data_IF_533537378287
#
_entry.id   IF_533537378287
#
_cell.length_a   1.000
_cell.length_b   1.000
_cell.length_c   1.000
_cell.angle_alpha   90.00
_cell.angle_beta   90.00
_cell.angle_gamma   90.00
#
_symmetry.space_group_name_H-M   'P 1'
#
loop_
_entity.id
_entity.type
_entity.pdbx_description
1 polymer ?
#
# COMPACT_ATOMS: atom_id res chain seq x y z
N UNK A 1 -28.68 6.07 17.81
CA UNK A 1 -28.96 7.33 17.19
C UNK A 1 -29.98 6.33 16.05
N UNK A 2 -31.65 6.74 16.06
CA UNK A 2 -32.70 6.65 15.01
C UNK A 2 -31.91 7.15 13.48
N UNK A 3 -32.59 6.66 12.21
CA UNK A 3 -31.68 6.45 11.17
C UNK A 3 -32.10 7.68 10.14
N UNK A 4 -33.00 9.28 10.71
CA UNK A 4 -33.15 10.05 10.16
C UNK A 4 -32.24 11.06 10.18
N UNK A 5 -31.16 11.26 10.65
CA UNK A 5 -30.01 12.49 10.93
C UNK A 5 -28.79 12.46 10.04
N UNK A 6 -28.78 11.47 9.40
CA UNK A 6 -27.28 11.15 8.27
C UNK A 6 -27.33 11.95 7.08
N UNK A 7 -25.80 12.69 6.83
CA UNK A 7 -25.89 13.39 6.19
C UNK A 7 -25.93 12.90 4.59
N UNK A 8 -25.81 13.99 3.89
CA UNK A 8 -26.33 13.14 2.53
C UNK A 8 -25.38 11.74 1.78
N UNK A 9 -24.85 12.35 2.00
CA UNK A 9 -23.28 11.52 1.34
C UNK A 9 -22.99 10.08 2.24
N UNK A 10 -24.12 10.36 3.15
CA UNK A 10 -23.67 8.57 3.92
C UNK A 10 -24.63 8.47 3.72
N UNK A 11 -24.99 7.07 2.76
CA UNK A 11 -25.65 5.84 2.94
C UNK A 11 -25.95 4.83 3.67
N UNK A 12 -26.81 4.69 4.81
CA UNK A 12 -26.92 3.40 5.17
C UNK A 12 -27.83 2.50 4.14
N UNK A 13 -27.91 1.06 4.28
CA UNK A 13 -28.66 0.08 3.73
C UNK A 13 -30.09 -0.06 3.73
N UNK A 14 -30.81 0.63 5.13
CA UNK A 14 -31.62 0.97 4.88
C UNK A 14 -32.60 1.83 4.18
N UNK A 15 -31.66 2.88 3.78
CA UNK A 15 -32.67 3.63 2.66
C UNK A 15 -31.93 2.94 1.41
N UNK A 16 -31.45 1.82 1.15
CA UNK A 16 -31.08 1.68 0.08
C UNK A 16 -32.04 -0.02 0.04
N UNK A 17 -32.64 -0.20 0.89
CA UNK A 17 -33.89 -1.29 1.09
C UNK A 17 -35.54 -1.00 0.12
N UNK A 18 -35.61 0.38 -0.53
CA UNK A 18 -37.11 0.69 -0.56
C UNK A 18 -37.20 0.31 -1.79
N UNK A 19 -36.84 -0.96 -2.16
CA UNK A 19 -37.10 -2.16 -3.27
C UNK A 19 -37.47 -3.27 -2.26
N UNK A 20 -38.78 -3.93 -2.00
CA UNK A 20 -39.23 -4.70 -1.41
C UNK A 20 -38.53 -5.87 -1.52
N UNK A 21 -38.27 -7.12 -0.02
CA UNK A 21 -37.37 -7.73 0.71
C UNK A 21 -37.31 -9.41 0.20
N UNK A 22 -35.57 -9.94 0.88
CA UNK A 22 -36.24 -11.14 1.86
C UNK A 22 -35.29 -12.02 1.92
N UNK A 23 -34.64 -11.90 2.94
CA UNK A 23 -33.44 -13.11 3.98
C UNK A 23 -32.13 -12.74 4.14
N UNK A 24 -31.47 -12.94 5.24
CA UNK A 24 -30.28 -12.06 5.67
C UNK A 24 -30.07 -10.70 5.39
N UNK A 25 -28.71 -9.65 6.27
CA UNK A 25 -28.34 -8.87 6.82
C UNK A 25 -27.27 -9.19 5.04
N UNK A 26 -27.31 -9.92 4.26
CA UNK A 26 -26.41 -10.16 3.36
C UNK A 26 -26.79 -8.54 2.42
N UNK A 27 -25.73 -7.99 1.49
CA UNK A 27 -26.41 -6.88 0.30
C UNK A 27 -26.91 -8.30 -0.67
N UNK A 28 -27.85 -7.20 -1.47
CA UNK A 28 -27.82 -8.26 -2.25
C UNK A 28 -27.11 -7.55 -3.59
N UNK A 29 -27.37 -8.71 -4.73
CA UNK A 29 -26.39 -8.51 -5.61
C UNK A 29 -26.76 -7.12 -6.50
N UNK A 30 -27.90 -6.15 -6.27
CA UNK A 30 -28.34 -5.01 -7.06
C UNK A 30 -28.06 -3.90 -6.22
N UNK A 31 -27.78 -4.06 -4.60
CA UNK A 31 -26.90 -3.01 -3.99
C UNK A 31 -26.05 -2.98 -4.35
N UNK A 32 -24.94 -4.25 -4.52
CA UNK A 32 -24.26 -4.87 -4.48
C UNK A 32 -23.24 -4.04 -5.84
N UNK A 33 -23.79 -4.11 -6.87
CA UNK A 33 -23.69 -4.06 -8.62
C UNK A 33 -23.61 -2.54 -8.36
N UNK A 34 -24.78 -1.56 -7.58
CA UNK A 34 -25.25 -0.09 -8.30
C UNK A 34 -23.77 0.30 -7.57
N UNK A 35 -23.52 0.18 -6.36
CA UNK A 35 -22.55 0.66 -5.63
C UNK A 35 -21.09 0.39 -6.04
N UNK A 36 -20.56 -0.67 -6.79
CA UNK A 36 -19.28 -1.30 -7.00
C UNK A 36 -18.59 -1.85 -6.33
N UNK A 37 -19.49 -2.56 -5.17
CA UNK A 37 -19.15 -3.24 -4.56
C UNK A 37 -18.45 -4.90 -4.63
N UNK A 38 -18.96 -4.95 -5.88
CA UNK A 38 -18.70 -6.22 -6.29
C UNK A 38 -17.10 -6.56 -6.48
N UNK A 39 -16.56 -5.54 -6.64
CA UNK A 39 -14.98 -5.68 -6.12
C UNK A 39 -14.53 -5.93 -4.97
N UNK A 40 -15.41 -5.65 -3.62
CA UNK A 40 -14.99 -5.46 -2.10
C UNK A 40 -15.48 -6.96 -1.97
N UNK A 41 -16.58 -7.99 -2.70
CA UNK A 41 -17.26 -9.32 -2.69
C UNK A 41 -16.04 -10.36 -3.18
N UNK A 42 -15.53 -9.76 -4.66
CA UNK A 42 -14.26 -10.38 -4.76
C UNK A 42 -13.16 -10.57 -4.01
N UNK A 43 -13.11 -9.72 -3.22
CA UNK A 43 -11.96 -9.98 -1.83
C UNK A 43 -11.72 -10.66 -1.29
N UNK A 44 -12.65 -12.35 -1.65
CA UNK A 44 -12.11 -13.51 -1.01
C UNK A 44 -11.66 -14.48 -1.93
N UNK A 45 -11.40 -13.79 -2.82
CA UNK A 45 -10.56 -14.75 -4.11
C UNK A 45 -9.10 -13.27 -5.08
N UNK A 46 -8.13 -13.89 -4.60
CA UNK A 46 -6.74 -13.77 -5.42
C UNK A 46 -6.90 -11.73 -5.42
N UNK A 47 -5.70 -11.79 -5.56
CA UNK A 47 -5.22 -10.17 -5.92
C UNK A 47 -5.77 -9.21 -7.11
N UNK A 48 -7.40 -9.68 -7.27
CA UNK A 48 -8.03 -9.36 -8.67
C UNK A 48 -8.13 -7.76 -8.90
N UNK A 49 -8.04 -6.85 -7.70
CA UNK A 49 -8.22 -5.40 -7.61
C UNK A 49 -7.44 -4.77 -8.46
N UNK A 50 -6.24 -5.19 -8.44
CA UNK A 50 -4.82 -4.64 -8.96
C UNK A 50 -4.85 -4.81 -10.15
N UNK A 51 -5.18 -5.81 -10.78
CA UNK A 51 -5.33 -6.14 -12.25
C UNK A 51 -6.10 -4.88 -12.63
N UNK A 52 -7.76 -4.87 -12.15
CA UNK A 52 -8.35 -3.97 -12.70
C UNK A 52 -8.46 -2.51 -12.28
N UNK A 53 -6.79 -2.14 -12.11
CA UNK A 53 -6.26 -1.27 -11.42
C UNK A 53 -6.87 -0.05 -9.86
N UNK A 54 -7.14 -1.23 -9.35
CA UNK A 54 -7.96 -0.60 -8.20
C UNK A 54 -6.92 -1.11 -6.41
N UNK A 55 -6.97 -0.64 -5.41
CA UNK A 55 -7.09 -0.75 -4.52
C UNK A 55 -8.21 -1.28 -3.53
N UNK A 56 -7.42 -1.79 -2.18
CA UNK A 56 -8.74 -1.71 -0.95
C UNK A 56 -7.79 -1.65 -0.12
N UNK A 57 -8.19 -0.66 0.86
CA UNK A 57 -7.61 -0.60 1.87
C UNK A 57 -8.55 -1.03 3.31
N UNK A 58 -7.49 -1.87 4.42
CA UNK A 58 -7.99 -2.49 5.27
C UNK A 58 -8.18 -1.53 6.52
N UNK A 59 -8.74 -1.74 7.88
CA UNK A 59 -8.70 -1.08 9.35
C UNK A 59 -8.71 0.47 9.28
N UNK A 60 -8.97 0.82 10.07
CA UNK A 60 -9.34 2.71 10.67
C UNK A 60 -7.82 3.39 9.87
N UNK A 61 -6.89 2.80 10.70
CA UNK A 61 -6.15 4.16 10.59
C UNK A 61 -5.22 4.00 9.06
N UNK A 62 -5.21 2.61 8.54
CA UNK A 62 -5.28 2.82 7.21
C UNK A 62 -6.03 3.51 6.39
N UNK A 63 -7.07 3.63 6.69
CA UNK A 63 -8.25 4.24 5.62
C UNK A 63 -8.13 5.80 5.71
N UNK A 64 -7.60 6.20 7.57
CA UNK A 64 -7.44 7.25 7.49
C UNK A 64 -6.50 8.10 7.15
N UNK A 65 -4.85 7.15 6.58
CA UNK A 65 -3.89 7.52 5.98
C UNK A 65 -3.98 7.55 4.97
N UNK A 66 -5.10 6.94 4.44
CA UNK A 66 -4.81 6.79 2.67
C UNK A 66 -6.35 8.27 2.22
N UNK A 67 -7.54 8.77 3.41
CA UNK A 67 -7.82 9.81 3.11
C UNK A 67 -6.82 10.93 3.13
N UNK A 68 -6.42 11.29 4.46
CA UNK A 68 -5.26 12.44 4.48
C UNK A 68 -4.10 12.63 3.38
N UNK A 69 -3.58 11.68 2.61
CA UNK A 69 -2.76 11.83 1.66
C UNK A 69 -3.56 11.72 0.11
N UNK A 70 -4.70 11.29 -0.09
CA UNK A 70 -5.49 11.73 -0.93
C UNK A 70 -6.22 13.34 -0.75
N UNK A 71 -6.60 14.04 0.31
CA UNK A 71 -6.38 15.49 0.55
C UNK A 71 -5.63 16.28 0.28
N UNK A 72 -4.30 15.34 0.72
CA UNK A 72 -2.87 16.45 0.69
C UNK A 72 -2.18 16.63 -0.80
N UNK A 73 -2.81 14.94 -1.81
CA UNK A 73 -2.59 15.24 -3.09
C UNK A 73 -3.45 15.54 -4.13
N UNK A 74 -4.45 16.44 -3.43
CA UNK A 74 -5.64 16.43 -4.17
C UNK A 74 -6.44 15.87 -5.34
N UNK A 75 -6.18 14.63 -4.81
CA UNK A 75 -6.23 13.56 -5.59
C UNK A 75 -8.06 12.82 -5.42
N UNK A 76 -9.00 12.06 -6.60
CA UNK A 76 -10.03 11.58 -6.25
C UNK A 76 -9.60 9.80 -5.97
N UNK A 77 -8.09 9.43 -6.19
CA UNK A 77 -8.49 7.67 -5.88
C UNK A 77 -9.12 7.64 -4.60
N UNK A 78 -9.34 8.09 -3.82
CA UNK A 78 -10.08 7.33 -2.82
C UNK A 78 -11.92 7.64 -3.37
N UNK A 79 -12.18 6.58 -3.57
CA UNK A 79 -13.67 6.62 -4.32
C UNK A 79 -15.33 6.33 -3.12
N UNK A 80 -14.63 5.48 -2.08
CA UNK A 80 -15.29 5.33 -1.55
C UNK A 80 -14.77 4.85 -0.15
N UNK A 81 -16.24 4.90 1.20
CA UNK A 81 -15.04 3.85 2.38
C UNK A 81 -16.95 3.30 2.60
N UNK A 82 -16.45 1.89 3.26
CA UNK A 82 -17.68 1.08 3.64
C UNK A 82 -17.45 0.95 5.29
N UNK A 83 -18.39 1.67 6.38
CA UNK A 83 -17.68 1.80 7.96
C UNK A 83 -18.75 1.50 8.84
N UNK A 84 -17.84 1.01 9.78
CA UNK A 84 -19.01 1.15 11.04
C UNK A 84 -19.28 2.06 11.67
N UNK A 85 -20.47 2.58 12.30
CA UNK A 85 -20.81 3.69 12.55
C UNK A 85 -19.60 4.51 13.26
N UNK A 86 -19.06 4.19 14.33
CA UNK A 86 -18.22 4.28 15.23
C UNK A 86 -16.81 4.94 14.83
N UNK A 87 -16.34 3.96 13.13
CA UNK A 87 -15.24 4.24 12.25
C UNK A 87 -15.57 5.46 11.68
N UNK A 88 -17.00 5.89 11.07
CA UNK A 88 -17.02 6.79 10.70
C UNK A 88 -17.16 8.38 11.53
N UNK A 89 -17.77 8.19 12.96
CA UNK A 89 -17.36 8.83 13.96
C UNK A 89 -16.30 9.65 13.80
N UNK A 90 -15.06 8.29 13.51
CA UNK A 90 -13.80 8.64 14.18
C UNK A 90 -13.25 9.42 12.82
N UNK A 91 -13.55 8.90 11.56
CA UNK A 91 -12.91 9.74 10.21
C UNK A 91 -13.63 11.18 10.24
N UNK A 92 -14.79 11.36 10.78
CA UNK A 92 -15.62 12.04 10.16
C UNK A 92 -14.88 13.45 9.34
N UNK A 93 -13.81 13.77 10.25
CA UNK A 93 -13.55 15.13 10.01
C UNK A 93 -13.05 15.13 8.33
N UNK A 94 -12.61 14.21 8.69
CA UNK A 94 -11.38 13.68 7.12
C UNK A 94 -12.20 13.32 5.84
N UNK A 95 -13.48 12.57 6.66
CA UNK A 95 -14.74 12.66 5.29
C UNK A 95 -15.36 13.77 4.81
N UNK A 96 -15.64 14.59 5.74
CA UNK A 96 -16.44 16.20 5.72
C UNK A 96 -15.32 16.76 4.71
N UNK A 97 -13.86 16.92 5.03
CA UNK A 97 -13.41 17.60 4.34
C UNK A 97 -12.93 17.06 2.59
N UNK A 98 -12.89 15.92 2.53
CA UNK A 98 -12.69 15.15 1.40
C UNK A 98 -13.84 15.38 0.23
N UNK A 99 -15.27 15.62 0.95
CA UNK A 99 -17.15 14.82 0.39
C UNK A 99 -16.46 16.60 -0.19
N UNK A 100 -16.21 17.92 0.55
CA UNK A 100 -16.32 19.41 0.23
C UNK A 100 -15.24 19.51 -0.80
N UNK A 101 -14.29 18.63 -1.13
CA UNK A 101 -13.41 18.74 -2.48
C UNK A 101 -14.51 17.98 -3.41
N UNK A 102 -14.92 16.77 -3.08
CA UNK A 102 -14.91 15.55 -4.00
C UNK A 102 -16.80 14.79 -3.78
N UNK A 103 -17.68 15.75 -4.14
CA UNK A 103 -19.02 16.11 -3.98
C UNK A 103 -19.35 14.17 -4.50
N UNK A 104 -18.54 13.78 -5.11
CA UNK A 104 -18.67 12.39 -5.84
C UNK A 104 -18.70 10.94 -4.71
N UNK A 105 -17.89 11.58 -4.33
CA UNK A 105 -17.38 10.69 -2.87
C UNK A 105 -18.69 9.97 -2.36
N UNK A 106 -18.54 8.77 -1.57
CA UNK A 106 -19.49 7.99 -0.88
C UNK A 106 -19.23 7.29 0.49
N UNK A 107 -19.76 7.58 1.70
CA UNK A 107 -19.91 6.82 2.91
C UNK A 107 -20.87 5.56 2.78
N UNK A 108 -20.64 4.68 2.74
CA UNK A 108 -21.62 3.34 3.33
C UNK A 108 -21.23 3.13 4.84
N UNK A 109 -22.49 3.29 5.45
CA UNK A 109 -22.60 2.23 7.02
C UNK A 109 -22.82 1.17 6.87
N UNK A 110 -22.08 0.09 7.55
CA UNK A 110 -22.23 -1.12 7.74
C UNK A 110 -21.87 -1.65 8.94
N UNK A 111 -22.95 -2.63 9.22
CA UNK A 111 -22.81 -3.65 10.62
C UNK A 111 -21.83 -4.53 10.41
N UNK A 112 -21.39 -5.51 11.20
CA UNK A 112 -20.22 -5.82 11.43
C UNK A 112 -20.29 -7.03 10.85
N UNK A 113 -21.89 -7.47 10.79
CA UNK A 113 -22.32 -9.08 9.95
C UNK A 113 -22.32 -8.53 8.77
N UNK A 114 -22.23 -7.55 7.99
CA UNK A 114 -22.55 -7.07 6.45
C UNK A 114 -21.17 -6.82 6.04
N UNK A 115 -20.47 -6.18 6.54
CA UNK A 115 -19.04 -6.00 6.54
C UNK A 115 -17.78 -7.23 6.52
N UNK A 116 -18.17 -8.23 7.36
CA UNK A 116 -18.20 -9.65 7.24
C UNK A 116 -18.37 -10.45 5.97
N UNK A 117 -19.70 -9.99 5.80
CA UNK A 117 -20.40 -11.07 4.46
C UNK A 117 -19.77 -10.61 3.21
N UNK A 118 -19.46 -9.01 3.22
CA UNK A 118 -19.12 -8.57 1.89
C UNK A 118 -17.26 -8.45 1.67
N UNK A 119 -16.69 -9.03 2.81
CA UNK A 119 -15.18 -9.37 2.95
C UNK A 119 -14.96 -10.47 3.04
N UNK A 120 -15.80 -11.37 3.62
CA UNK A 120 -15.22 -12.87 3.89
C UNK A 120 -14.59 -13.08 4.94
N UNK A 121 -14.51 -12.29 6.07
CA UNK A 121 -13.49 -12.65 7.00
C UNK A 121 -13.86 -11.33 8.23
N UNK A 122 -13.98 -11.37 9.56
CA UNK A 122 -14.24 -10.34 10.51
C UNK A 122 -13.25 -9.15 10.14
N UNK A 123 -13.85 -8.04 10.31
CA UNK A 123 -13.11 -6.49 10.16
C UNK A 123 -12.51 -5.76 11.27
N UNK A 124 -11.75 -5.83 11.79
CA UNK A 124 -11.12 -5.00 12.73
C UNK A 124 -11.26 -3.84 12.64
N UNK A 125 -12.00 -3.30 13.99
CA UNK A 125 -12.29 -1.60 13.70
C UNK A 125 -12.75 -0.99 12.56
N UNK A 126 -13.78 -2.12 11.83
CA UNK A 126 -15.13 -1.57 10.90
C UNK A 126 -15.07 -1.09 9.89
N UNK A 127 -13.71 -0.57 9.22
CA UNK A 127 -13.21 0.20 8.42
C UNK A 127 -12.56 -0.32 6.84
N UNK A 128 -13.04 -0.27 5.62
CA UNK A 128 -12.78 -0.40 4.35
C UNK A 128 -12.96 0.60 3.65
N UNK A 129 -11.51 0.96 2.69
CA UNK A 129 -11.83 2.13 1.66
C UNK A 129 -11.43 1.10 0.06
N UNK A 130 -11.96 1.82 -0.50
CA UNK A 130 -11.65 1.13 -2.09
C UNK A 130 -11.54 2.42 -2.95
N UNK A 131 -10.38 2.21 -3.44
CA UNK A 131 -9.84 3.38 -4.74
C UNK A 131 -9.22 3.40 -5.86
N UNK A 132 -8.85 3.92 -7.06
CA UNK A 132 -8.10 3.86 -8.11
C UNK A 132 -6.69 3.74 -7.64
N UNK A 133 -5.80 2.65 -7.91
CA UNK A 133 -4.26 2.82 -8.02
C UNK A 133 -4.05 4.15 -8.23
N UNK A 134 -2.84 5.08 -7.47
CA UNK A 134 -2.41 6.58 -7.99
C UNK A 134 -1.32 5.72 -9.61
N UNK A 135 -1.35 6.65 -10.21
CA UNK A 135 -0.53 7.18 -11.11
C UNK A 135 1.16 6.97 -10.86
N UNK A 136 1.55 6.06 -11.01
CA UNK A 136 2.82 5.73 -10.56
C UNK A 136 4.17 6.87 -10.36
N UNK A 137 4.83 7.18 -9.99
CA UNK A 137 5.65 8.07 -9.44
C UNK A 137 6.79 8.13 -9.31
N UNK A 138 7.93 8.98 -10.22
CA UNK A 138 9.46 8.73 -9.90
C UNK A 138 10.23 8.90 -8.70
N UNK A 139 10.99 8.17 -8.56
CA UNK A 139 11.71 7.57 -7.27
C UNK A 139 12.94 8.94 -7.25
N UNK A 140 12.54 10.29 -6.72
CA UNK A 140 14.08 11.08 -6.85
C UNK A 140 14.01 11.77 -5.51
N UNK A 141 13.51 11.07 -4.26
CA UNK A 141 13.97 11.71 -2.92
C UNK A 141 16.07 11.17 -2.76
N UNK A 142 16.37 11.69 -2.05
CA UNK A 142 18.18 11.44 -2.02
C UNK A 142 18.75 9.97 -1.93
N UNK A 143 17.83 9.38 -0.99
CA UNK A 143 17.88 7.73 -0.81
C UNK A 143 16.98 6.80 -1.70
N UNK A 144 17.31 6.16 -2.39
CA UNK A 144 16.16 5.09 -3.61
C UNK A 144 16.92 3.70 -2.33
N UNK A 145 15.74 2.95 -1.93
CA UNK A 145 15.35 1.84 -1.60
C UNK A 145 15.12 0.73 -3.00
N UNK A 146 16.14 0.08 -3.49
CA UNK A 146 15.96 -0.64 -4.90
C UNK A 146 15.88 -1.95 -4.46
N UNK A 147 14.60 -2.78 -5.19
CA UNK A 147 13.80 -4.01 -4.56
C UNK A 147 14.04 -4.89 -5.60
N UNK A 148 14.70 -6.11 -5.57
CA UNK A 148 15.05 -7.17 -6.90
C UNK A 148 13.98 -8.35 -6.33
N UNK A 149 13.09 -8.52 -6.85
CA UNK A 149 11.94 -10.29 -6.66
C UNK A 149 11.50 -10.39 -5.08
N UNK A 150 11.50 -8.96 -4.52
CA UNK A 150 10.54 -9.14 -3.35
C UNK A 150 9.19 -9.48 -3.29
N UNK A 151 8.89 -10.89 -2.77
CA UNK A 151 7.40 -11.62 -2.95
C UNK A 151 7.07 -11.83 -2.18
N UNK A 152 7.34 -11.31 -0.90
CA UNK A 152 6.56 -11.53 0.27
C UNK A 152 5.76 -10.03 0.59
N UNK A 153 4.75 -10.25 0.57
CA UNK A 153 3.65 -8.85 0.94
C UNK A 153 4.18 -8.17 2.42
N UNK A 154 4.46 -9.14 2.89
CA UNK A 154 4.41 -8.34 4.75
C UNK A 154 5.50 -7.83 4.55
N UNK A 155 6.89 -8.29 4.03
CA UNK A 155 8.00 -7.88 3.93
C UNK A 155 7.71 -6.71 3.16
N UNK A 156 7.74 -6.57 1.84
CA UNK A 156 7.13 -4.89 0.99
C UNK A 156 6.54 -3.91 1.74
N UNK A 157 5.49 -4.17 2.49
CA UNK A 157 4.74 -3.58 3.28
C UNK A 157 6.08 -2.85 4.52
N UNK A 158 6.80 -3.58 5.57
CA UNK A 158 7.61 -3.34 6.16
C UNK A 158 8.48 -2.26 5.83
N UNK A 159 8.87 -2.89 4.77
CA UNK A 159 10.13 -1.94 3.67
C UNK A 159 9.60 -0.59 3.38
N UNK A 160 8.09 -0.31 3.22
CA UNK A 160 7.12 0.81 2.33
C UNK A 160 7.00 1.71 3.85
N UNK A 161 7.03 1.13 5.26
CA UNK A 161 6.18 2.16 6.23
C UNK A 161 8.25 2.62 6.36
N UNK A 162 9.32 1.61 6.14
CA UNK A 162 10.53 2.12 6.87
C UNK A 162 10.93 3.00 5.48
N UNK A 163 10.96 3.12 4.63
CA UNK A 163 11.09 4.09 3.58
C UNK A 163 10.41 5.37 3.48
N UNK A 164 9.04 5.55 4.01
CA UNK A 164 8.41 6.66 4.25
C UNK A 164 9.04 6.96 5.56
N UNK A 165 9.33 6.59 6.39
CA UNK A 165 9.43 7.38 7.88
C UNK A 165 10.96 7.96 7.95
N UNK A 166 12.07 7.00 6.71
CA UNK A 166 13.22 7.56 6.36
C UNK A 166 12.88 8.75 5.44
N UNK A 167 11.89 9.04 4.78
CA UNK A 167 11.83 10.02 3.47
C UNK A 167 12.63 9.42 2.01
N UNK A 168 12.68 8.31 2.11
CA UNK A 168 13.00 7.36 0.83
C UNK A 168 12.09 7.38 0.12
N UNK A 169 12.42 7.19 -1.37
CA UNK A 169 11.43 6.45 -2.32
C UNK A 169 12.15 5.20 -2.48
N UNK A 170 11.19 4.66 -3.54
CA UNK A 170 11.36 3.14 -3.44
C UNK A 170 11.57 2.74 -5.04
N UNK A 171 12.17 1.78 -5.80
CA UNK A 171 12.31 1.23 -7.07
C UNK A 171 12.05 -0.37 -7.27
N UNK A 172 10.87 -0.68 -7.66
CA UNK A 172 11.13 -2.06 -7.34
C UNK A 172 11.30 -2.35 -9.47
N UNK A 173 12.07 -3.94 -8.77
CA UNK A 173 11.81 -4.43 -10.10
C UNK A 173 10.32 -4.94 -10.54
N UNK A 174 10.21 -4.97 -12.38
CA UNK A 174 8.99 -5.45 -12.45
C UNK A 174 8.25 -6.64 -12.00
N UNK A 175 9.17 -7.67 -11.45
CA UNK A 175 8.45 -8.98 -10.66
C UNK A 175 8.82 -8.96 -9.42
N UNK A 176 8.59 -7.94 -8.86
CA UNK A 176 8.39 -7.61 -7.37
C UNK A 176 6.78 -7.85 -7.06
N UNK A 177 6.38 -8.29 -6.01
CA UNK A 177 4.75 -8.43 -5.79
C UNK A 177 4.60 -7.03 -5.56
N UNK A 178 2.78 -6.68 -5.49
CA UNK A 178 2.56 -5.52 -5.91
C UNK A 178 2.04 -4.61 -4.32
N UNK A 179 3.15 -3.53 -4.25
CA UNK A 179 2.46 -2.56 -2.94
C UNK A 179 1.52 -2.40 -2.88
N UNK A 180 0.24 -2.44 -3.83
CA UNK A 180 -0.81 -1.95 -3.81
C UNK A 180 -1.99 -3.17 -3.17
N UNK A 181 -1.48 -4.53 -2.93
CA UNK A 181 -2.04 -5.59 -2.66
C UNK A 181 -2.04 -5.37 -1.09
N UNK A 182 -3.78 -5.82 -0.74
CA UNK A 182 -4.58 -5.79 0.54
C UNK A 182 -3.33 -5.60 1.91
N UNK A 183 -2.56 -6.62 1.71
CA UNK A 183 -1.41 -6.98 2.85
C UNK A 183 -0.27 -5.91 3.15
N UNK A 184 0.18 -5.75 1.79
CA UNK A 184 1.22 -4.80 1.60
C UNK A 184 0.61 -3.06 2.65
N UNK A 185 -0.84 -3.09 1.71
CA UNK A 185 -0.93 -1.91 2.19
C UNK A 185 -1.01 -1.72 3.94
N UNK A 186 -1.70 -3.26 4.51
CA UNK A 186 -1.76 -3.44 5.67
C UNK A 186 -0.44 -3.15 6.67
N UNK A 187 0.59 -4.25 6.34
CA UNK A 187 1.86 -3.94 6.76
C UNK A 187 2.67 -2.80 6.64
N UNK A 188 2.08 -1.89 5.63
CA UNK A 188 3.08 -0.70 5.44
C UNK A 188 2.10 0.34 6.55
N UNK A 189 1.17 -0.03 7.28
CA UNK A 189 0.30 0.64 7.85
C UNK A 189 -0.28 2.04 6.97
N UNK A 190 -0.56 1.92 5.43
CA UNK A 190 -1.13 2.98 4.70
C UNK A 190 -0.13 3.24 4.61
N UNK A 191 1.36 3.52 4.59
CA UNK A 191 2.51 4.21 4.57
C UNK A 191 2.89 4.73 2.76
N UNK A 192 2.36 3.40 2.31
CA UNK A 192 2.09 3.37 0.09
C UNK A 192 1.44 4.75 0.04
N UNK A 193 0.30 5.19 0.33
CA UNK A 193 -0.17 6.16 0.14
C UNK A 193 0.74 7.45 0.04
N UNK A 194 1.96 7.40 0.89
CA UNK A 194 3.05 8.47 1.16
C UNK A 194 4.22 7.94 0.31
N UNK A 195 4.37 7.22 0.03
CA UNK A 195 6.07 7.37 -0.87
C UNK A 195 5.50 7.16 -2.21
N UNK A 196 6.73 7.46 -2.93
CA UNK A 196 6.83 7.20 -4.16
C UNK A 196 7.44 5.80 -4.54
N UNK A 197 6.55 5.27 -4.68
CA UNK A 197 7.01 3.75 -5.99
C UNK A 197 6.80 3.69 -7.11
N UNK A 198 8.08 3.43 -7.52
CA UNK A 198 8.82 3.43 -8.96
C UNK A 198 8.78 1.74 -9.67
N UNK A 199 8.11 1.38 -10.43
CA UNK A 199 8.52 0.23 -11.58
C UNK A 199 9.70 0.20 -12.34
N UNK A 200 10.98 -0.24 -12.27
CA UNK A 200 11.97 -0.18 -13.25
C UNK A 200 12.48 -1.54 -13.41
N UNK A 201 13.13 -1.41 -15.08
CA UNK A 201 14.07 -2.48 -15.16
C UNK A 201 15.19 -2.15 -13.60
N UNK A 202 15.55 -2.91 -12.84
CA UNK A 202 16.55 -2.40 -12.18
C UNK A 202 18.05 -1.73 -12.85
N UNK A 203 18.69 -2.99 -13.46
CA UNK A 203 19.96 -2.49 -14.36
C UNK A 203 19.92 -1.08 -15.50
N UNK A 204 18.84 -1.06 -15.87
CA UNK A 204 18.97 0.12 -16.52
C UNK A 204 18.65 1.13 -16.07
N UNK A 205 17.97 1.38 -14.58
CA UNK A 205 17.94 2.60 -13.99
C UNK A 205 19.18 2.62 -13.06
N UNK A 206 19.79 1.66 -12.29
CA UNK A 206 20.81 1.91 -11.62
C UNK A 206 22.12 2.24 -12.50
N UNK A 207 21.88 1.84 -13.69
CA UNK A 207 23.25 2.41 -14.64
C UNK A 207 23.01 3.98 -15.43
N UNK A 208 21.48 4.49 -14.70
CA UNK A 208 21.10 5.77 -15.41
C UNK A 208 21.74 6.74 -14.17
N UNK A 209 21.44 6.43 -12.67
CA UNK A 209 21.56 6.74 -11.47
C UNK A 209 22.80 7.27 -11.50
N UNK A 210 23.66 5.84 -11.49
CA UNK A 210 25.39 6.18 -11.67
C UNK A 210 25.93 7.05 -12.87
N UNK A 211 25.17 7.51 -13.58
CA UNK A 211 25.48 8.28 -15.20
C UNK A 211 25.62 9.60 -14.45
N UNK A 212 24.45 9.75 -13.45
CA UNK A 212 23.36 10.92 -12.72
C UNK A 212 24.68 10.55 -11.65
N UNK A 213 25.58 10.35 -11.04
CA UNK A 213 26.28 10.61 -10.06
C UNK A 213 25.89 10.15 -8.59
N UNK A 214 25.16 9.31 -8.92
CA UNK A 214 24.71 8.49 -7.59
C UNK A 214 25.29 7.25 -7.09
N UNK A 215 25.40 7.02 -5.83
CA UNK A 215 26.25 5.68 -5.41
C UNK A 215 25.22 4.76 -5.33
N UNK A 216 25.69 3.54 -6.03
CA UNK A 216 24.84 2.18 -5.82
C UNK A 216 25.39 1.34 -4.51
N UNK A 217 24.74 0.86 -3.54
CA UNK A 217 25.20 0.01 -2.97
C UNK A 217 24.62 -1.28 -2.69
N UNK A 218 24.82 -2.34 -3.12
CA UNK A 218 24.56 -3.70 -3.00
C UNK A 218 24.31 -4.52 -1.95
N UNK A 219 23.23 -4.98 -1.20
CA UNK A 219 23.77 -5.99 -0.38
C UNK A 219 24.02 -7.59 -0.79
N UNK A 220 25.14 -7.98 -0.19
CA UNK A 220 26.05 -9.52 -0.82
C UNK A 220 25.99 -9.86 0.13
N UNK A 221 26.49 -11.33 0.49
CA UNK A 221 27.07 -12.45 1.27
C UNK A 221 28.10 -12.50 0.37
N UNK A 222 28.72 -11.98 -0.32
CA UNK A 222 30.20 -12.19 -1.61
C UNK A 222 31.43 -11.92 -0.62
N UNK A 223 32.42 -12.65 -0.35
CA UNK A 223 33.70 -12.29 -0.17
C UNK A 223 34.09 -11.07 -0.40
N UNK A 224 34.64 -10.08 -0.02
CA UNK A 224 35.16 -8.59 -0.02
C UNK A 224 33.96 -7.34 0.12
N UNK A 225 32.87 -7.67 0.51
CA UNK A 225 32.21 -7.18 1.02
C UNK A 225 32.44 -6.04 2.34
N UNK A 226 32.05 -4.89 1.80
CA UNK A 226 32.10 -3.98 2.86
C UNK A 226 31.93 -3.75 4.11
N UNK A 227 31.60 -4.35 5.65
CA UNK A 227 30.44 -4.11 6.51
C UNK A 227 29.61 -2.86 6.81
N UNK A 228 28.82 -2.80 6.79
CA UNK A 228 28.01 -1.28 6.38
C UNK A 228 27.84 -0.95 7.50
N UNK A 229 28.58 -1.20 8.82
CA UNK A 229 29.07 -0.01 9.69
C UNK A 229 29.69 1.13 9.20
N UNK A 230 30.60 0.36 8.25
CA UNK A 230 31.92 1.53 7.31
C UNK A 230 31.62 2.21 6.09
N UNK A 231 30.20 1.91 6.11
CA UNK A 231 29.87 2.46 4.79
C UNK A 231 29.46 3.89 5.33
N UNK A 232 29.95 4.60 4.23
CA UNK A 232 29.92 6.23 4.02
C UNK A 232 29.78 6.91 3.01
N UNK A 233 28.29 7.68 2.47
CA UNK A 233 27.88 8.33 1.40
C UNK A 233 28.04 9.08 1.47
N UNK A 234 28.50 9.88 2.45
CA UNK A 234 28.32 11.68 2.28
C UNK A 234 27.14 12.33 2.23
N UNK A 235 27.48 13.24 1.58
CA UNK A 235 26.07 13.73 0.91
C UNK A 235 25.52 13.60 -0.74
N UNK A 236 26.35 11.91 -1.15
CA UNK A 236 25.72 12.29 -2.48
C UNK A 236 24.58 11.21 -2.36
N UNK A 237 23.58 11.70 -3.55
CA UNK A 237 22.43 10.63 -3.76
C UNK A 237 23.40 9.00 -3.88
N UNK A 238 21.95 8.47 -3.03
CA UNK A 238 22.50 7.00 -2.95
C UNK A 238 21.38 5.85 -3.54
N UNK A 239 21.47 4.99 -3.87
CA UNK A 239 20.63 3.63 -4.34
C UNK A 239 20.98 2.38 -3.18
N UNK A 240 20.75 1.90 -2.11
CA UNK A 240 20.44 0.25 -2.00
C UNK A 240 19.48 -0.57 -2.58
N UNK A 241 20.59 -1.75 -2.89
CA UNK A 241 19.72 -2.33 -3.11
C UNK A 241 19.73 -3.88 -2.11
N UNK A 242 18.38 -4.26 -2.02
CA UNK A 242 17.91 -5.24 -1.94
C UNK A 242 17.46 -6.70 -2.58
N UNK A 243 17.90 -7.93 -2.52
CA UNK A 243 17.74 -8.79 -3.07
C UNK A 243 16.63 -9.88 -2.29
N UNK A 244 16.13 -11.26 -2.66
CA UNK A 244 15.05 -11.63 -2.77
C UNK A 244 15.53 -12.58 -1.29
N UNK A 245 14.73 -13.14 -0.02
CA UNK A 245 15.96 -13.86 0.82
C UNK A 245 16.63 -15.09 0.53
N UNK A 246 15.62 -15.68 -0.84
CA UNK A 246 16.78 -17.05 -1.17
C UNK A 246 17.67 -16.84 -2.22
N UNK A 247 16.98 -15.97 -2.77
CA UNK A 247 18.52 -15.99 -3.95
C UNK A 247 19.13 -14.92 -4.14
N UNK A 248 19.29 -13.47 -3.19
CA UNK A 248 19.53 -12.64 -2.96
C UNK A 248 19.27 -11.81 -4.22
N UNK A 249 20.63 -10.60 -4.75
CA UNK A 249 19.94 -9.97 -5.79
C UNK A 249 20.63 -10.44 -7.05
N UNK A 250 20.32 -10.41 -8.20
CA UNK A 250 20.59 -10.77 -9.85
C UNK A 250 21.87 -10.13 -9.51
N UNK A 251 23.00 -11.12 -10.77
CA UNK A 251 24.08 -11.00 -10.74
C UNK A 251 24.30 -10.20 -11.34
N UNK A 252 23.79 -9.63 -12.69
CA UNK A 252 23.94 -8.30 -13.35
C UNK A 252 23.57 -6.87 -12.78
N UNK A 253 22.73 -7.54 -11.36
CA UNK A 253 22.52 -5.70 -10.76
C UNK A 253 23.52 -5.79 -9.63
N UNK A 254 24.05 -7.18 -9.06
CA UNK A 254 25.31 -6.56 -8.27
C UNK A 254 26.24 -6.32 -8.98
N UNK A 255 26.60 -6.89 -10.25
CA UNK A 255 27.96 -6.08 -10.88
C UNK A 255 27.52 -4.80 -11.49
N UNK A 256 26.87 -4.48 -11.34
CA UNK A 256 26.64 -2.31 -11.37
C UNK A 256 27.38 -1.52 -9.86
N UNK A 257 27.59 -2.36 -8.89
CA UNK A 257 27.60 -1.79 -7.84
C UNK A 257 28.80 -1.18 -7.48
N UNK A 258 28.66 -0.11 -6.61
CA UNK A 258 29.91 0.88 -6.51
C UNK A 258 30.74 0.08 -5.49
N UNK A 259 29.76 -0.40 -4.16
CA UNK A 259 30.12 -1.09 -2.95
C UNK A 259 28.92 -2.29 -2.61
N UNK A 260 29.96 -3.56 -2.52
CA UNK A 260 28.81 -4.62 -2.09
C UNK A 260 29.00 -4.50 -0.44
N UNK A 261 27.86 -4.45 0.18
CA UNK A 261 27.51 -4.08 1.24
C UNK A 261 27.17 -5.34 2.28
N UNK A 262 27.54 -5.99 3.58
CA UNK A 262 27.19 -7.03 4.16
C UNK A 262 26.67 -6.28 5.46
N UNK A 263 25.50 -6.83 5.76
CA UNK A 263 25.24 -6.63 7.38
C UNK A 263 25.71 -7.30 8.25
N UNK A 264 26.63 -7.20 9.20
CA UNK A 264 27.50 -7.86 10.46
C UNK A 264 26.24 -9.00 11.08
N UNK A 265 26.89 -10.19 11.70
CA UNK A 265 25.95 -11.15 12.05
C UNK A 265 27.15 -11.77 13.17
N UNK A 266 26.67 -11.39 14.42
CA UNK A 266 27.00 -12.57 15.46
C UNK A 266 27.05 -14.06 15.36
N UNK A 267 25.88 -14.27 14.61
CA UNK A 267 25.32 -15.66 14.79
C UNK A 267 25.69 -16.54 14.02
N UNK A 268 25.24 -17.51 13.76
CA UNK A 268 25.69 -18.90 12.75
C UNK A 268 25.10 -18.29 11.46
N UNK A 269 23.64 -17.70 11.44
CA UNK A 269 23.14 -17.72 10.46
C UNK A 269 23.49 -16.15 9.28
N UNK A 270 23.66 -16.33 8.52
CA UNK A 270 23.92 -14.91 8.02
C UNK A 270 22.84 -14.50 7.01
N UNK A 271 21.96 -14.65 7.54
CA UNK A 271 20.83 -14.26 6.81
C UNK A 271 19.87 -13.35 7.46
N UNK A 272 19.21 -12.37 7.27
CA UNK A 272 18.12 -11.17 7.51
C UNK A 272 16.52 -11.42 7.20
N UNK A 273 15.61 -11.36 7.50
CA UNK A 273 14.67 -11.22 6.97
C UNK A 273 14.83 -9.44 5.84
N UNK A 274 14.12 -9.46 4.67
CA UNK A 274 14.55 -8.31 3.78
C UNK A 274 13.79 -6.85 4.45
N UNK A 275 12.78 -7.42 5.40
CA UNK A 275 12.04 -6.41 5.98
C UNK A 275 12.45 -5.27 6.95
#
# INVERSE_FOLDING_TARGET
MSDSNLPPYVHDLSCLKRSSPSSSPSLSNEEIATHNLQILTNLKANDSHVKLGHYVVEGLENCKVCLESCLKSLSTNCLRLCLKLSAYETLKTQIEDYIKLYPEFRVILLSSSQLESLTGFPIRRGAIGYGKIPEMRKATSRGIICLDKINDTSNLGGIIRTASNLGYDLALSEDCCSEWYRRSIRTSMGEVFRVNVERVDLKIFLEEKMRGGWKVLVTSLSEGCVPLTKVDVGDVKFCVVFGNEGEGVRKEVEDLSDVKVRIESIGEVDSFNVG
#
